data_IF_189229319746
#
_entry.id   IF_189229319746
#
_cell.length_a   1.000
_cell.length_b   1.000
_cell.length_c   1.000
_cell.angle_alpha   90.00
_cell.angle_beta   90.00
_cell.angle_gamma   90.00
#
_symmetry.space_group_name_H-M   'P 1'
#
loop_
_entity.id
_entity.type
_entity.pdbx_description
1 polymer ?
2 non-polymer ?
3 water ?
#
# COMPACT_ATOMS: atom_id res chain seq x y z
N UNK A 1 28.78 -3.78 1.23
CA UNK A 1 28.54 -5.25 1.41
C UNK A 1 27.70 -5.82 0.28
N UNK A 2 27.47 -7.13 0.33
CA UNK A 2 26.70 -7.83 -0.67
C UNK A 2 25.27 -8.04 -0.18
N UNK A 3 24.31 -7.54 -0.95
CA UNK A 3 22.91 -7.69 -0.59
C UNK A 3 22.12 -8.39 -1.68
N UNK A 4 21.40 -9.44 -1.30
CA UNK A 4 20.56 -10.17 -2.24
C UNK A 4 19.11 -9.86 -1.91
N UNK A 5 18.37 -9.36 -2.88
CA UNK A 5 16.96 -9.03 -2.69
C UNK A 5 16.09 -10.12 -3.30
N UNK A 6 15.20 -10.69 -2.50
CA UNK A 6 14.33 -11.74 -2.99
C UNK A 6 12.95 -11.16 -3.30
N UNK A 7 12.68 -11.03 -4.59
CA UNK A 7 11.39 -10.48 -5.02
C UNK A 7 11.56 -9.04 -5.46
N UNK A 8 11.06 -8.73 -6.66
CA UNK A 8 11.18 -7.37 -7.16
C UNK A 8 9.90 -6.55 -7.03
N UNK A 9 9.38 -6.49 -5.83
CA UNK A 9 8.18 -5.70 -5.59
C UNK A 9 8.65 -4.32 -5.17
N UNK A 10 7.69 -3.45 -4.82
CA UNK A 10 8.04 -2.09 -4.41
C UNK A 10 9.05 -2.09 -3.25
N UNK A 11 8.74 -2.82 -2.18
CA UNK A 11 9.64 -2.87 -1.05
C UNK A 11 11.05 -3.34 -1.44
N UNK A 12 11.13 -4.43 -2.20
CA UNK A 12 12.42 -4.95 -2.61
C UNK A 12 13.22 -3.97 -3.46
N UNK A 13 12.55 -3.36 -4.44
CA UNK A 13 13.20 -2.38 -5.32
C UNK A 13 13.61 -1.10 -4.59
N UNK A 14 12.84 -0.70 -3.58
CA UNK A 14 13.18 0.50 -2.80
C UNK A 14 14.46 0.21 -2.02
N UNK A 15 14.50 -0.94 -1.36
CA UNK A 15 15.67 -1.32 -0.57
C UNK A 15 16.90 -1.49 -1.47
N UNK A 16 16.72 -2.16 -2.60
CA UNK A 16 17.82 -2.38 -3.53
C UNK A 16 18.37 -1.08 -4.06
N UNK A 17 17.49 -0.15 -4.37
CA UNK A 17 17.90 1.13 -4.88
C UNK A 17 18.66 1.93 -3.81
N UNK A 18 18.14 1.97 -2.60
CA UNK A 18 18.79 2.72 -1.52
C UNK A 18 20.19 2.20 -1.25
N UNK A 19 20.30 0.88 -1.16
CA UNK A 19 21.58 0.24 -0.86
C UNK A 19 22.57 0.33 -2.02
N UNK A 20 22.08 0.23 -3.25
CA UNK A 20 22.95 0.32 -4.42
C UNK A 20 23.53 1.73 -4.47
N UNK A 21 22.70 2.72 -4.19
CA UNK A 21 23.13 4.11 -4.18
C UNK A 21 24.25 4.29 -3.16
N UNK A 22 24.14 3.61 -2.02
CA UNK A 22 25.15 3.74 -0.98
C UNK A 22 26.37 2.86 -1.19
N UNK A 23 26.64 2.48 -2.44
CA UNK A 23 27.83 1.70 -2.74
C UNK A 23 27.85 0.22 -2.41
N UNK A 24 26.69 -0.38 -2.17
CA UNK A 24 26.69 -1.81 -1.89
C UNK A 24 26.43 -2.58 -3.17
N UNK A 25 26.81 -3.85 -3.17
CA UNK A 25 26.63 -4.71 -4.34
C UNK A 25 25.26 -5.38 -4.20
N UNK A 26 24.32 -4.98 -5.06
CA UNK A 26 22.95 -5.49 -5.03
C UNK A 26 22.56 -6.43 -6.15
N UNK A 27 21.88 -7.52 -5.79
CA UNK A 27 21.38 -8.47 -6.77
C UNK A 27 19.92 -8.77 -6.45
N UNK A 28 19.03 -8.35 -7.33
CA UNK A 28 17.60 -8.61 -7.15
C UNK A 28 17.22 -9.86 -7.92
N UNK A 29 16.53 -10.77 -7.25
CA UNK A 29 16.10 -12.02 -7.86
C UNK A 29 14.58 -12.00 -7.96
N UNK A 30 14.08 -12.05 -9.18
CA UNK A 30 12.65 -12.00 -9.44
C UNK A 30 12.17 -13.30 -10.10
N UNK A 31 11.15 -13.90 -9.51
CA UNK A 31 10.58 -15.15 -10.01
C UNK A 31 9.91 -15.04 -11.37
N UNK A 32 9.08 -14.02 -11.55
CA UNK A 32 8.38 -13.83 -12.82
C UNK A 32 9.31 -13.22 -13.87
N UNK A 33 8.75 -12.93 -15.04
CA UNK A 33 9.53 -12.36 -16.14
C UNK A 33 9.53 -10.84 -16.11
N UNK A 34 8.76 -10.27 -15.19
CA UNK A 34 8.67 -8.81 -15.07
C UNK A 34 8.77 -8.37 -13.60
N UNK A 35 9.31 -7.17 -13.39
CA UNK A 35 9.46 -6.63 -12.04
C UNK A 35 8.29 -5.71 -11.71
N UNK A 36 8.16 -5.34 -10.44
CA UNK A 36 7.09 -4.45 -10.04
C UNK A 36 6.03 -5.04 -9.13
N UNK A 37 5.89 -6.35 -9.17
CA UNK A 37 4.91 -7.04 -8.34
C UNK A 37 3.52 -6.43 -8.42
N UNK A 38 2.98 -6.06 -7.27
CA UNK A 38 1.65 -5.49 -7.21
C UNK A 38 1.64 -3.96 -7.24
N UNK A 39 2.71 -3.38 -7.76
CA UNK A 39 2.80 -1.93 -7.86
C UNK A 39 3.33 -1.51 -9.24
N UNK A 40 2.68 -1.99 -10.30
CA UNK A 40 3.09 -1.63 -11.65
C UNK A 40 1.86 -1.54 -12.57
N UNK A 41 2.06 -1.34 -13.86
CA UNK A 41 0.92 -1.21 -14.78
C UNK A 41 0.43 -2.47 -15.45
N UNK A 42 -0.87 -2.46 -15.77
CA UNK A 42 -1.51 -3.57 -16.44
C UNK A 42 -2.28 -3.07 -17.65
N UNK A 43 -1.62 -3.08 -18.83
CA UNK A 43 -2.27 -2.61 -20.06
C UNK A 43 -3.53 -3.45 -20.26
N UNK A 44 -4.64 -2.79 -20.56
CA UNK A 44 -5.90 -3.53 -20.72
C UNK A 44 -6.94 -2.76 -21.52
N UNK A 45 -7.22 -3.24 -22.73
CA UNK A 45 -8.23 -2.62 -23.58
C UNK A 45 -8.07 -1.11 -23.73
N UNK A 46 -6.85 -0.65 -23.96
CA UNK A 46 -6.60 0.77 -24.14
C UNK A 46 -6.51 1.59 -22.86
N UNK A 47 -6.55 0.91 -21.72
CA UNK A 47 -6.47 1.56 -20.42
C UNK A 47 -5.22 1.08 -19.70
N UNK A 48 -4.64 1.93 -18.86
CA UNK A 48 -3.48 1.55 -18.09
C UNK A 48 -3.96 1.24 -16.69
N UNK A 49 -4.30 -0.03 -16.43
CA UNK A 49 -4.78 -0.41 -15.11
C UNK A 49 -3.55 -0.74 -14.25
N UNK A 50 -3.78 -1.24 -13.04
CA UNK A 50 -2.65 -1.56 -12.17
C UNK A 50 -2.77 -2.95 -11.56
N UNK A 51 -1.63 -3.48 -11.08
CA UNK A 51 -1.58 -4.79 -10.45
C UNK A 51 -1.80 -4.66 -8.94
N UNK A 52 -2.21 -3.48 -8.50
CA UNK A 52 -2.45 -3.27 -7.08
C UNK A 52 -2.90 -1.87 -6.72
N UNK A 53 -1.97 -1.05 -6.21
CA UNK A 53 -2.29 0.32 -5.84
C UNK A 53 -2.98 1.03 -7.00
N UNK A 54 -3.90 1.94 -6.68
CA UNK A 54 -4.64 2.65 -7.70
C UNK A 54 -3.90 3.84 -8.30
N UNK A 55 -2.62 3.64 -8.67
CA UNK A 55 -1.80 4.71 -9.26
C UNK A 55 -1.81 5.91 -8.34
N UNK A 56 -1.89 5.64 -7.05
CA UNK A 56 -1.98 6.68 -6.02
C UNK A 56 -1.16 6.31 -4.80
N UNK A 57 -0.69 7.32 -4.08
CA UNK A 57 0.09 7.14 -2.86
C UNK A 57 -0.80 7.73 -1.76
N UNK A 58 -1.00 7.00 -0.65
CA UNK A 58 -1.84 7.46 0.46
C UNK A 58 -1.59 8.89 0.97
N UNK A 59 -0.34 9.31 1.04
CA UNK A 59 -0.05 10.65 1.53
C UNK A 59 0.61 11.51 0.47
N UNK A 60 0.41 11.14 -0.80
CA UNK A 60 0.97 11.89 -1.91
C UNK A 60 2.44 12.24 -1.88
N UNK A 61 2.72 13.52 -2.06
CA UNK A 61 4.08 14.06 -2.11
C UNK A 61 4.71 14.23 -0.75
N UNK A 62 3.92 14.06 0.30
CA UNK A 62 4.38 14.30 1.65
C UNK A 62 4.77 13.15 2.57
N UNK A 63 4.45 11.92 2.17
CA UNK A 63 4.75 10.81 3.05
C UNK A 63 6.10 10.13 2.91
N UNK A 64 6.28 9.00 3.60
CA UNK A 64 7.52 8.22 3.57
C UNK A 64 7.93 7.78 2.16
N UNK A 65 6.97 7.33 1.36
CA UNK A 65 7.28 6.87 0.01
C UNK A 65 7.83 7.99 -0.86
N UNK A 66 7.16 9.14 -0.88
CA UNK A 66 7.65 10.27 -1.67
C UNK A 66 9.03 10.67 -1.19
N UNK A 67 9.21 10.74 0.13
CA UNK A 67 10.51 11.13 0.68
C UNK A 67 11.61 10.18 0.21
N UNK A 68 11.35 8.88 0.27
CA UNK A 68 12.31 7.90 -0.14
C UNK A 68 12.66 8.04 -1.61
N UNK A 69 11.64 8.27 -2.43
CA UNK A 69 11.86 8.43 -3.86
C UNK A 69 12.72 9.68 -4.12
N UNK A 70 12.45 10.76 -3.37
CA UNK A 70 13.23 11.96 -3.56
C UNK A 70 14.70 11.75 -3.22
N UNK A 71 14.99 11.19 -2.05
CA UNK A 71 16.40 11.00 -1.67
C UNK A 71 17.12 9.96 -2.53
N UNK A 72 16.37 9.10 -3.21
CA UNK A 72 16.99 8.11 -4.08
C UNK A 72 17.36 8.72 -5.43
N UNK A 73 16.79 9.88 -5.71
CA UNK A 73 17.07 10.53 -6.98
C UNK A 73 16.06 10.12 -8.03
N UNK A 74 14.95 9.55 -7.59
CA UNK A 74 13.91 9.13 -8.51
C UNK A 74 13.20 10.37 -9.03
N UNK A 75 12.89 10.37 -10.32
CA UNK A 75 12.18 11.49 -10.92
C UNK A 75 10.76 11.00 -11.17
N UNK A 76 9.87 11.26 -10.23
CA UNK A 76 8.49 10.82 -10.35
C UNK A 76 7.55 11.95 -10.01
N UNK A 77 6.58 12.17 -10.89
CA UNK A 77 5.62 13.26 -10.66
C UNK A 77 4.41 12.78 -9.89
N UNK A 78 4.32 13.26 -8.65
CA UNK A 78 3.24 12.94 -7.74
C UNK A 78 2.50 14.24 -7.42
N UNK A 79 1.19 14.28 -7.64
CA UNK A 79 0.42 15.48 -7.36
C UNK A 79 -0.68 15.22 -6.34
N UNK A 80 -0.62 15.92 -5.20
CA UNK A 80 -1.63 15.76 -4.16
C UNK A 80 -3.03 16.06 -4.68
N UNK A 81 -4.00 15.31 -4.16
CA UNK A 81 -5.41 15.47 -4.54
C UNK A 81 -5.92 16.85 -4.16
N UNK A 82 -6.60 17.54 -5.09
CA UNK A 82 -7.17 18.88 -4.87
C UNK A 82 -7.71 18.86 -3.45
N UNK A 83 -9.02 18.57 -3.24
CA UNK A 83 -9.32 18.58 -1.82
C UNK A 83 -8.76 17.22 -1.39
N UNK A 84 -8.20 17.14 -0.18
CA UNK A 84 -7.62 15.90 0.30
C UNK A 84 -8.57 14.73 0.06
N UNK A 85 -9.86 14.99 0.20
CA UNK A 85 -10.84 13.94 0.00
C UNK A 85 -12.27 14.46 0.01
N UNK A 86 -13.19 13.62 -0.46
CA UNK A 86 -14.61 13.97 -0.51
C UNK A 86 -15.47 12.80 -0.02
N UNK A 87 -16.76 13.06 0.16
CA UNK A 87 -17.68 12.04 0.66
C UNK A 87 -19.00 11.96 -0.11
N UNK A 88 -19.48 10.74 -0.31
CA UNK A 88 -20.75 10.49 -1.01
C UNK A 88 -21.75 10.07 0.04
N UNK A 89 -22.73 10.93 0.31
CA UNK A 89 -23.74 10.63 1.32
C UNK A 89 -25.09 11.22 0.92
N UNK A 90 -26.14 10.40 1.07
CA UNK A 90 -27.50 10.79 0.73
C UNK A 90 -27.60 11.44 -0.65
N UNK A 91 -26.95 10.83 -1.63
CA UNK A 91 -27.01 11.32 -2.99
C UNK A 91 -26.14 12.51 -3.38
N UNK A 92 -25.23 12.93 -2.50
CA UNK A 92 -24.37 14.07 -2.84
C UNK A 92 -22.89 13.86 -2.50
N UNK A 93 -22.02 14.27 -3.43
CA UNK A 93 -20.59 14.16 -3.23
C UNK A 93 -20.08 15.53 -2.81
N UNK A 94 -19.61 15.64 -1.58
CA UNK A 94 -19.15 16.92 -1.08
C UNK A 94 -17.75 16.90 -0.46
N UNK A 95 -17.24 18.09 -0.18
CA UNK A 95 -15.92 18.26 0.41
C UNK A 95 -15.93 17.68 1.82
N UNK A 96 -14.85 16.99 2.19
CA UNK A 96 -14.77 16.37 3.50
C UNK A 96 -15.02 17.35 4.65
N UNK A 97 -14.67 18.62 4.47
CA UNK A 97 -14.88 19.59 5.54
C UNK A 97 -16.37 19.74 5.89
N UNK A 98 -17.24 19.58 4.90
CA UNK A 98 -18.67 19.69 5.12
C UNK A 98 -19.17 18.69 6.15
N UNK A 99 -18.39 17.64 6.35
CA UNK A 99 -18.74 16.59 7.30
C UNK A 99 -19.15 17.09 8.69
N UNK A 100 -18.51 18.16 9.15
CA UNK A 100 -18.82 18.71 10.48
C UNK A 100 -20.29 19.05 10.66
N UNK A 101 -20.96 19.40 9.57
CA UNK A 101 -22.37 19.77 9.61
C UNK A 101 -23.26 18.62 10.08
N UNK A 102 -22.70 17.42 10.11
CA UNK A 102 -23.42 16.24 10.55
C UNK A 102 -23.13 15.98 12.02
N UNK A 103 -22.35 16.87 12.62
CA UNK A 103 -21.99 16.74 14.03
C UNK A 103 -22.59 17.90 14.84
N UNK A 104 -22.75 17.68 16.14
CA UNK A 104 -23.29 18.70 17.04
C UNK A 104 -22.18 19.49 17.71
N UNK A 113 -11.34 19.01 18.23
CA UNK A 113 -11.80 17.78 18.88
C UNK A 113 -10.62 17.02 19.45
N UNK A 114 -10.54 15.72 19.18
CA UNK A 114 -9.43 14.91 19.67
C UNK A 114 -8.31 14.94 18.63
N UNK A 115 -8.60 15.56 17.49
CA UNK A 115 -7.62 15.69 16.43
C UNK A 115 -6.49 16.57 16.96
N UNK A 116 -6.86 17.50 17.83
CA UNK A 116 -5.90 18.40 18.44
C UNK A 116 -4.97 17.61 19.35
N UNK A 117 -5.53 16.62 20.04
CA UNK A 117 -4.78 15.78 20.95
C UNK A 117 -3.83 14.85 20.19
N UNK A 118 -4.31 14.30 19.08
CA UNK A 118 -3.48 13.43 18.26
C UNK A 118 -2.37 14.27 17.65
N UNK A 119 -2.65 15.57 17.49
CA UNK A 119 -1.68 16.51 16.95
C UNK A 119 -0.58 16.66 17.98
N UNK A 120 -0.97 16.72 19.25
CA UNK A 120 -0.04 16.84 20.37
C UNK A 120 0.72 15.54 20.61
N UNK A 121 0.60 14.61 19.66
CA UNK A 121 1.28 13.33 19.77
C UNK A 121 0.62 12.43 20.82
N UNK A 122 -0.29 13.00 21.61
CA UNK A 122 -0.96 12.24 22.65
C UNK A 122 -1.91 11.19 22.07
N UNK A 123 -1.53 9.93 22.22
CA UNK A 123 -2.32 8.81 21.73
C UNK A 123 -3.08 8.11 22.85
N UNK A 124 -4.13 7.35 22.50
CA UNK A 124 -4.95 6.63 23.48
C UNK A 124 -4.27 5.47 24.20
N UNK A 125 -4.27 5.54 25.53
CA UNK A 125 -3.68 4.50 26.37
C UNK A 125 -4.68 3.35 26.37
N UNK A 126 -5.89 3.65 25.89
CA UNK A 126 -6.97 2.68 25.79
C UNK A 126 -6.61 1.54 24.85
N UNK A 127 -7.05 0.34 25.20
CA UNK A 127 -6.83 -0.84 24.37
C UNK A 127 -8.20 -1.41 24.03
N UNK A 128 -8.96 -0.66 23.25
CA UNK A 128 -10.30 -1.05 22.85
C UNK A 128 -10.46 -0.86 21.34
N UNK A 129 -11.50 -1.47 20.75
CA UNK A 129 -11.73 -1.34 19.30
C UNK A 129 -11.83 0.12 18.92
N UNK A 130 -11.49 0.44 17.68
CA UNK A 130 -11.54 1.81 17.19
C UNK A 130 -12.97 2.37 17.18
N UNK A 131 -13.94 1.55 16.82
CA UNK A 131 -15.33 2.01 16.77
C UNK A 131 -15.84 2.32 18.17
N UNK A 132 -15.31 1.60 19.15
CA UNK A 132 -15.71 1.80 20.54
C UNK A 132 -15.16 3.12 21.07
N UNK A 133 -13.90 3.38 20.77
CA UNK A 133 -13.26 4.61 21.24
C UNK A 133 -13.82 5.86 20.57
N UNK A 134 -14.27 5.72 19.32
CA UNK A 134 -14.84 6.86 18.61
C UNK A 134 -16.19 7.20 19.26
N UNK A 135 -17.00 6.19 19.57
CA UNK A 135 -18.29 6.42 20.19
C UNK A 135 -18.14 7.16 21.52
N UNK A 136 -17.14 6.75 22.31
CA UNK A 136 -16.90 7.36 23.61
C UNK A 136 -16.33 8.78 23.51
N UNK A 137 -15.21 8.91 22.81
CA UNK A 137 -14.54 10.20 22.66
C UNK A 137 -15.37 11.24 21.90
N UNK A 138 -16.13 10.79 20.90
CA UNK A 138 -16.94 11.71 20.12
C UNK A 138 -18.43 11.47 20.30
N UNK A 139 -18.88 10.25 20.05
CA UNK A 139 -20.29 9.94 20.19
C UNK A 139 -20.77 9.03 19.08
N UNK A 140 -21.90 8.36 19.30
CA UNK A 140 -22.44 7.46 18.30
C UNK A 140 -23.14 8.17 17.16
N UNK A 141 -22.37 8.87 16.33
CA UNK A 141 -22.92 9.58 15.20
C UNK A 141 -22.98 8.66 13.97
N UNK A 142 -24.19 8.30 13.57
CA UNK A 142 -24.44 7.42 12.44
C UNK A 142 -23.68 7.78 11.16
N UNK A 143 -23.38 9.06 10.97
CA UNK A 143 -22.66 9.51 9.79
C UNK A 143 -21.16 9.27 9.92
N UNK A 144 -20.60 9.71 11.04
CA UNK A 144 -19.19 9.58 11.31
C UNK A 144 -18.69 8.15 11.33
N UNK A 145 -19.42 7.28 12.02
CA UNK A 145 -19.04 5.88 12.13
C UNK A 145 -19.08 5.20 10.76
N UNK A 146 -19.98 5.69 9.91
CA UNK A 146 -20.13 5.15 8.57
C UNK A 146 -18.95 5.57 7.69
N UNK A 147 -18.56 6.84 7.79
CA UNK A 147 -17.43 7.34 7.00
C UNK A 147 -16.13 6.67 7.47
N UNK A 148 -15.95 6.52 8.78
CA UNK A 148 -14.74 5.91 9.31
C UNK A 148 -14.67 4.43 8.94
N UNK A 149 -15.84 3.83 8.68
CA UNK A 149 -15.90 2.43 8.29
C UNK A 149 -15.39 2.33 6.86
N UNK A 150 -15.71 3.34 6.05
CA UNK A 150 -15.23 3.36 4.67
C UNK A 150 -13.72 3.58 4.68
N UNK A 151 -13.27 4.49 5.53
CA UNK A 151 -11.85 4.76 5.65
C UNK A 151 -11.10 3.47 5.99
N UNK A 152 -11.59 2.76 7.00
CA UNK A 152 -10.98 1.51 7.45
C UNK A 152 -10.97 0.48 6.32
N UNK A 153 -12.07 0.41 5.56
CA UNK A 153 -12.14 -0.54 4.48
C UNK A 153 -11.16 -0.20 3.37
N UNK A 154 -11.10 1.08 3.02
CA UNK A 154 -10.21 1.55 1.97
C UNK A 154 -8.73 1.48 2.35
N UNK A 155 -8.35 2.13 3.46
CA UNK A 155 -6.96 2.14 3.88
C UNK A 155 -6.43 0.84 4.46
N UNK A 156 -7.28 0.06 5.14
CA UNK A 156 -6.82 -1.16 5.77
C UNK A 156 -7.58 -2.45 5.43
N UNK A 157 -8.57 -2.35 4.56
CA UNK A 157 -9.36 -3.52 4.16
C UNK A 157 -10.01 -4.27 5.32
N UNK A 158 -10.38 -3.56 6.38
CA UNK A 158 -11.03 -4.17 7.53
C UNK A 158 -12.11 -3.23 8.03
N UNK A 159 -12.93 -3.71 8.96
CA UNK A 159 -13.99 -2.90 9.54
C UNK A 159 -13.37 -2.11 10.68
N UNK A 160 -14.00 -1.00 11.02
CA UNK A 160 -13.51 -0.15 12.09
C UNK A 160 -13.28 -0.94 13.38
N UNK A 161 -14.18 -1.88 13.67
CA UNK A 161 -14.04 -2.70 14.88
C UNK A 161 -12.83 -3.62 14.81
N UNK A 162 -12.22 -3.74 13.64
CA UNK A 162 -11.05 -4.60 13.48
C UNK A 162 -9.74 -3.86 13.78
N UNK A 163 -9.83 -2.54 13.93
CA UNK A 163 -8.66 -1.72 14.25
C UNK A 163 -8.68 -1.37 15.73
N UNK A 164 -7.51 -1.22 16.34
CA UNK A 164 -7.45 -0.82 17.74
C UNK A 164 -7.55 0.70 17.75
N UNK A 165 -7.88 1.29 18.88
CA UNK A 165 -8.00 2.75 18.95
C UNK A 165 -6.64 3.35 18.64
N UNK A 166 -5.58 2.69 19.10
CA UNK A 166 -4.23 3.16 18.90
C UNK A 166 -3.84 3.15 17.43
N UNK A 167 -4.17 2.09 16.71
CA UNK A 167 -3.85 2.00 15.29
C UNK A 167 -4.55 3.10 14.52
N UNK A 168 -5.83 3.30 14.80
CA UNK A 168 -6.58 4.35 14.10
C UNK A 168 -5.99 5.72 14.44
N UNK A 169 -5.64 5.91 15.70
CA UNK A 169 -5.07 7.16 16.16
C UNK A 169 -3.77 7.43 15.40
N UNK A 170 -2.94 6.41 15.25
CA UNK A 170 -1.68 6.58 14.54
C UNK A 170 -1.88 6.88 13.07
N UNK A 171 -2.91 6.28 12.46
CA UNK A 171 -3.21 6.56 11.06
C UNK A 171 -3.77 7.97 10.95
N UNK A 172 -4.45 8.41 12.01
CA UNK A 172 -5.00 9.76 12.03
C UNK A 172 -3.81 10.72 12.14
N UNK A 173 -2.83 10.37 12.95
CA UNK A 173 -1.66 11.23 13.09
C UNK A 173 -0.95 11.34 11.73
N UNK A 174 -0.77 10.22 11.05
CA UNK A 174 -0.14 10.22 9.74
C UNK A 174 -0.87 11.16 8.78
N UNK A 175 -2.19 11.17 8.85
CA UNK A 175 -2.99 12.04 7.97
C UNK A 175 -2.79 13.52 8.32
N UNK A 176 -2.66 13.80 9.62
CA UNK A 176 -2.46 15.18 10.05
C UNK A 176 -1.06 15.66 9.65
N UNK A 177 -0.08 14.76 9.76
CA UNK A 177 1.28 15.09 9.41
C UNK A 177 1.56 15.19 7.93
N UNK A 178 1.18 14.15 7.18
CA UNK A 178 1.47 14.11 5.75
C UNK A 178 0.33 14.43 4.81
N UNK A 179 -0.85 14.72 5.36
CA UNK A 179 -1.97 15.09 4.52
C UNK A 179 -2.67 13.99 3.74
N UNK A 180 -3.30 14.38 2.64
CA UNK A 180 -4.03 13.46 1.79
C UNK A 180 -3.19 12.78 0.72
N UNK A 181 -3.82 11.98 -0.15
CA UNK A 181 -3.19 11.23 -1.24
C UNK A 181 -2.76 12.06 -2.44
N UNK A 182 -2.10 11.38 -3.37
CA UNK A 182 -1.64 12.02 -4.59
C UNK A 182 -1.55 10.98 -5.70
N UNK A 183 -1.82 11.43 -6.93
CA UNK A 183 -1.77 10.56 -8.10
C UNK A 183 -0.37 10.58 -8.70
N UNK A 184 -0.04 9.51 -9.42
CA UNK A 184 1.28 9.36 -10.03
C UNK A 184 1.21 9.43 -11.56
N UNK A 185 1.88 10.40 -12.16
CA UNK A 185 1.86 10.48 -13.61
C UNK A 185 2.57 9.24 -14.12
N UNK A 186 1.95 8.58 -15.10
CA UNK A 186 2.53 7.37 -15.65
C UNK A 186 2.09 6.12 -14.90
N UNK A 187 1.33 6.31 -13.83
CA UNK A 187 0.86 5.19 -13.05
C UNK A 187 1.94 4.61 -12.15
N UNK A 188 1.64 3.50 -11.49
CA UNK A 188 2.60 2.86 -10.59
C UNK A 188 3.92 2.51 -11.29
N UNK A 189 3.83 2.11 -12.55
CA UNK A 189 5.03 1.73 -13.30
C UNK A 189 6.10 2.82 -13.34
N UNK A 190 5.67 4.08 -13.25
CA UNK A 190 6.62 5.20 -13.29
C UNK A 190 7.62 5.05 -12.16
N UNK A 191 7.14 4.64 -11.00
CA UNK A 191 8.01 4.44 -9.85
C UNK A 191 8.96 3.26 -10.07
N UNK A 192 8.40 2.18 -10.58
CA UNK A 192 9.16 0.97 -10.83
C UNK A 192 10.29 1.23 -11.83
N UNK A 193 10.00 1.96 -12.90
CA UNK A 193 11.01 2.25 -13.92
C UNK A 193 12.17 3.04 -13.33
N UNK A 194 11.86 3.99 -12.44
CA UNK A 194 12.91 4.78 -11.83
C UNK A 194 13.77 3.97 -10.86
N UNK A 195 13.16 3.10 -10.07
CA UNK A 195 13.94 2.28 -9.14
C UNK A 195 14.84 1.32 -9.90
N UNK A 196 14.35 0.79 -11.01
CA UNK A 196 15.12 -0.13 -11.84
C UNK A 196 16.33 0.60 -12.43
N UNK A 197 16.11 1.83 -12.89
CA UNK A 197 17.20 2.62 -13.46
C UNK A 197 18.26 2.92 -12.41
N UNK A 198 17.82 3.28 -11.21
CA UNK A 198 18.74 3.62 -10.13
C UNK A 198 19.61 2.44 -9.72
N UNK A 199 19.02 1.25 -9.70
CA UNK A 199 19.75 0.05 -9.33
C UNK A 199 20.78 -0.32 -10.41
N UNK A 200 20.36 -0.23 -11.67
CA UNK A 200 21.25 -0.58 -12.77
C UNK A 200 22.38 0.43 -12.96
N UNK A 201 22.12 1.69 -12.66
CA UNK A 201 23.16 2.71 -12.81
C UNK A 201 24.07 2.75 -11.59
N UNK A 202 23.79 1.92 -10.60
CA UNK A 202 24.62 1.89 -9.40
C UNK A 202 25.23 0.52 -9.17
N UNK A 203 25.66 -0.09 -10.27
CA UNK A 203 26.31 -1.40 -10.25
C UNK A 203 25.47 -2.60 -9.83
N UNK A 204 24.16 -2.40 -9.69
CA UNK A 204 23.30 -3.50 -9.28
C UNK A 204 22.83 -4.42 -10.40
N UNK A 205 22.29 -5.57 -10.02
CA UNK A 205 21.77 -6.53 -11.00
C UNK A 205 20.33 -6.91 -10.71
N UNK A 206 19.55 -7.10 -11.77
CA UNK A 206 18.16 -7.50 -11.65
C UNK A 206 17.95 -8.71 -12.56
N UNK A 207 17.75 -9.87 -11.95
CA UNK A 207 17.57 -11.11 -12.70
C UNK A 207 16.16 -11.69 -12.62
N UNK A 208 15.47 -11.66 -13.75
CA UNK A 208 14.10 -12.19 -13.82
C UNK A 208 14.13 -13.70 -14.08
N UNK A 209 13.01 -14.35 -13.83
CA UNK A 209 12.89 -15.79 -13.99
C UNK A 209 13.85 -16.53 -13.07
N UNK A 210 14.08 -15.94 -11.89
CA UNK A 210 14.96 -16.55 -10.89
C UNK A 210 14.10 -16.77 -9.66
N UNK A 211 13.65 -18.01 -9.47
CA UNK A 211 12.81 -18.35 -8.34
C UNK A 211 13.66 -18.85 -7.19
N UNK A 212 13.67 -18.10 -6.10
CA UNK A 212 14.45 -18.52 -4.93
C UNK A 212 13.73 -19.67 -4.25
N UNK A 213 14.48 -20.72 -3.90
CA UNK A 213 13.90 -21.87 -3.22
C UNK A 213 14.50 -22.10 -1.85
N UNK A 214 15.55 -21.36 -1.54
CA UNK A 214 16.20 -21.53 -0.26
C UNK A 214 17.08 -20.35 0.12
N UNK A 215 16.87 -19.84 1.33
CA UNK A 215 17.70 -18.75 1.85
C UNK A 215 18.40 -19.46 2.99
N UNK A 216 19.63 -19.91 2.74
CA UNK A 216 20.37 -20.64 3.76
C UNK A 216 21.10 -19.70 4.71
N UNK A 217 20.59 -19.60 5.93
CA UNK A 217 21.15 -18.73 6.96
C UNK A 217 22.56 -19.09 7.43
N UNK A 218 22.83 -20.38 7.58
CA UNK A 218 24.15 -20.82 8.01
C UNK A 218 25.22 -20.55 6.96
N UNK A 219 24.92 -20.85 5.70
CA UNK A 219 25.88 -20.64 4.62
C UNK A 219 25.84 -19.21 4.11
N UNK A 220 24.71 -18.55 4.34
CA UNK A 220 24.49 -17.20 3.86
C UNK A 220 24.55 -17.25 2.34
N UNK A 221 23.70 -18.11 1.78
CA UNK A 221 23.60 -18.28 0.34
C UNK A 221 22.14 -18.42 -0.05
N UNK A 222 21.79 -17.88 -1.21
CA UNK A 222 20.43 -17.99 -1.69
C UNK A 222 20.49 -18.92 -2.91
N UNK A 223 19.61 -19.91 -2.93
CA UNK A 223 19.56 -20.88 -4.03
C UNK A 223 18.30 -20.69 -4.85
N UNK A 224 18.42 -20.84 -6.16
CA UNK A 224 17.29 -20.68 -7.06
C UNK A 224 16.86 -22.04 -7.57
N UNK A 225 15.65 -22.12 -8.09
CA UNK A 225 15.11 -23.36 -8.63
C UNK A 225 16.07 -23.95 -9.67
N UNK A 226 16.68 -23.10 -10.48
CA UNK A 226 17.61 -23.56 -11.53
C UNK A 226 19.05 -23.78 -11.06
N UNK A 227 19.21 -23.97 -9.75
CA UNK A 227 20.51 -24.24 -9.13
C UNK A 227 21.59 -23.16 -9.13
N UNK A 228 21.23 -21.89 -9.23
CA UNK A 228 22.27 -20.87 -9.17
C UNK A 228 22.52 -20.48 -7.73
N UNK A 229 23.78 -20.16 -7.42
CA UNK A 229 24.20 -19.78 -6.06
C UNK A 229 24.57 -18.32 -5.94
N UNK A 230 24.03 -17.66 -4.92
CA UNK A 230 24.30 -16.26 -4.64
C UNK A 230 24.58 -16.09 -3.16
N UNK A 231 25.84 -15.84 -2.80
CA UNK A 231 26.20 -15.63 -1.41
C UNK A 231 25.82 -14.20 -1.03
N UNK A 232 25.52 -13.96 0.26
CA UNK A 232 25.13 -12.62 0.68
C UNK A 232 25.62 -12.26 2.08
N UNK A 233 25.73 -10.95 2.32
CA UNK A 233 26.12 -10.44 3.64
C UNK A 233 24.79 -10.14 4.33
N UNK A 234 23.82 -9.71 3.53
CA UNK A 234 22.48 -9.39 3.97
C UNK A 234 21.48 -9.80 2.89
N UNK A 235 20.33 -10.31 3.31
CA UNK A 235 19.29 -10.72 2.39
C UNK A 235 18.03 -9.93 2.72
N UNK A 236 17.40 -9.35 1.70
CA UNK A 236 16.17 -8.59 1.89
C UNK A 236 15.03 -9.34 1.21
N UNK A 237 14.10 -9.84 1.99
CA UNK A 237 12.96 -10.56 1.42
C UNK A 237 11.75 -9.67 1.22
N UNK A 238 11.23 -9.65 0.00
CA UNK A 238 10.05 -8.85 -0.32
C UNK A 238 8.92 -9.82 -0.66
N UNK A 239 8.99 -11.02 -0.10
CA UNK A 239 8.01 -12.07 -0.37
C UNK A 239 6.99 -12.40 0.74
N UNK A 240 6.96 -11.60 1.81
CA UNK A 240 6.01 -11.88 2.88
C UNK A 240 6.57 -12.83 3.94
N UNK A 241 6.14 -12.61 5.19
CA UNK A 241 6.60 -13.40 6.33
C UNK A 241 6.48 -14.90 6.21
N UNK A 242 5.31 -15.37 5.81
CA UNK A 242 5.07 -16.80 5.67
C UNK A 242 5.99 -17.49 4.67
N UNK A 243 6.11 -16.92 3.47
CA UNK A 243 6.98 -17.51 2.46
C UNK A 243 8.45 -17.44 2.87
N UNK A 244 8.85 -16.33 3.48
CA UNK A 244 10.23 -16.16 3.90
C UNK A 244 10.60 -17.19 4.97
N UNK A 245 9.66 -17.51 5.87
CA UNK A 245 9.90 -18.51 6.90
C UNK A 245 10.12 -19.85 6.18
N UNK A 246 9.32 -20.13 5.17
CA UNK A 246 9.45 -21.36 4.40
C UNK A 246 10.79 -21.46 3.65
N UNK A 247 11.26 -20.34 3.10
CA UNK A 247 12.52 -20.34 2.37
C UNK A 247 13.72 -20.54 3.28
N UNK A 248 13.59 -20.02 4.50
CA UNK A 248 14.65 -20.13 5.48
C UNK A 248 14.61 -21.47 6.18
N UNK A 249 13.41 -21.89 6.56
CA UNK A 249 13.24 -23.14 7.28
C UNK A 249 12.64 -22.87 8.64
N UNK A 250 11.53 -23.54 8.92
CA UNK A 250 10.80 -23.38 10.18
C UNK A 250 11.60 -23.58 11.46
N UNK A 251 12.58 -24.49 11.42
CA UNK A 251 13.40 -24.77 12.60
C UNK A 251 14.18 -23.59 13.14
N UNK A 252 14.36 -22.57 12.31
CA UNK A 252 15.11 -21.39 12.71
C UNK A 252 14.27 -20.36 13.47
N UNK A 253 13.02 -20.70 13.76
CA UNK A 253 12.11 -19.78 14.45
C UNK A 253 11.52 -20.41 15.72
N UNK A 254 11.25 -19.57 16.72
CA UNK A 254 10.66 -20.03 17.98
C UNK A 254 9.26 -20.54 17.71
N UNK A 255 8.84 -21.54 18.50
CA UNK A 255 7.52 -22.15 18.37
C UNK A 255 6.36 -21.12 18.35
N UNK A 256 6.36 -20.18 19.29
CA UNK A 256 5.28 -19.21 19.33
C UNK A 256 5.28 -18.26 18.15
N UNK A 257 6.44 -18.04 17.54
CA UNK A 257 6.51 -17.16 16.38
C UNK A 257 5.87 -17.88 15.18
N UNK A 258 6.20 -19.16 15.02
CA UNK A 258 5.65 -19.98 13.96
C UNK A 258 4.12 -20.07 14.11
N UNK A 259 3.66 -19.98 15.35
CA UNK A 259 2.23 -20.03 15.65
C UNK A 259 1.57 -18.79 15.07
N UNK A 260 2.19 -17.64 15.33
CA UNK A 260 1.68 -16.36 14.85
C UNK A 260 1.69 -16.29 13.33
N UNK A 261 2.76 -16.80 12.71
CA UNK A 261 2.89 -16.78 11.26
C UNK A 261 1.87 -17.70 10.59
N UNK A 262 1.64 -18.87 11.17
CA UNK A 262 0.69 -19.80 10.61
C UNK A 262 -0.73 -19.29 10.80
N UNK A 263 -0.89 -18.30 11.68
CA UNK A 263 -2.20 -17.74 11.97
C UNK A 263 -2.53 -16.51 11.14
N UNK A 264 -1.61 -16.11 10.26
CA UNK A 264 -1.83 -14.95 9.42
C UNK A 264 -2.85 -15.26 8.33
N UNK A 265 -3.90 -14.46 8.25
CA UNK A 265 -4.95 -14.62 7.25
C UNK A 265 -5.09 -13.31 6.51
N UNK A 266 -4.60 -13.26 5.26
CA UNK A 266 -4.66 -12.06 4.42
C UNK A 266 -6.08 -11.52 4.23
N UNK A 267 -6.22 -10.20 4.34
CA UNK A 267 -7.50 -9.55 4.17
C UNK A 267 -7.69 -9.25 2.69
N UNK A 268 -8.62 -9.95 2.05
CA UNK A 268 -8.87 -9.76 0.63
C UNK A 268 -9.58 -8.46 0.27
N UNK A 269 -9.42 -8.06 -0.98
CA UNK A 269 -10.06 -6.85 -1.47
C UNK A 269 -10.43 -7.02 -2.93
N UNK A 270 -11.36 -6.20 -3.40
CA UNK A 270 -11.78 -6.26 -4.78
C UNK A 270 -11.62 -4.87 -5.39
N UNK A 271 -11.06 -4.83 -6.59
CA UNK A 271 -10.86 -3.59 -7.32
C UNK A 271 -11.76 -3.58 -8.54
N UNK A 272 -12.42 -2.45 -8.75
CA UNK A 272 -13.31 -2.28 -9.88
C UNK A 272 -12.74 -1.22 -10.82
N UNK A 273 -12.48 -1.62 -12.05
CA UNK A 273 -11.96 -0.70 -13.05
C UNK A 273 -13.14 -0.35 -13.94
N UNK A 274 -13.57 0.92 -13.91
CA UNK A 274 -14.73 1.38 -14.67
C UNK A 274 -14.40 2.40 -15.75
N UNK A 275 -14.86 2.14 -16.97
CA UNK A 275 -14.61 3.06 -18.09
C UNK A 275 -15.82 3.97 -18.30
N UNK A 276 -15.75 5.17 -17.76
CA UNK A 276 -16.84 6.14 -17.88
C UNK A 276 -16.59 7.07 -19.07
N UNK A 277 -17.56 7.14 -20.00
CA UNK A 277 -17.44 7.99 -21.18
C UNK A 277 -17.43 9.49 -20.85
N UNK A 278 -16.60 10.25 -21.54
CA UNK A 278 -16.57 11.68 -21.30
C UNK A 278 -15.40 12.27 -20.56
N UNK A 279 -15.66 13.40 -19.91
CA UNK A 279 -14.66 14.14 -19.15
C UNK A 279 -14.56 13.65 -17.70
N UNK A 280 -13.44 13.96 -17.03
CA UNK A 280 -13.25 13.54 -15.64
C UNK A 280 -14.46 13.93 -14.80
N UNK A 281 -14.94 13.00 -13.99
CA UNK A 281 -16.11 13.24 -13.15
C UNK A 281 -15.80 13.69 -11.73
N UNK A 282 -14.59 13.42 -11.25
CA UNK A 282 -14.26 13.82 -9.89
C UNK A 282 -12.93 14.55 -9.78
N UNK A 283 -12.06 14.39 -10.77
CA UNK A 283 -10.76 15.05 -10.75
C UNK A 283 -9.79 14.38 -9.80
N UNK A 284 -8.67 15.06 -9.52
CA UNK A 284 -7.65 14.52 -8.63
C UNK A 284 -8.08 14.56 -7.17
N UNK A 285 -8.79 13.51 -6.74
CA UNK A 285 -9.26 13.41 -5.36
C UNK A 285 -9.76 11.99 -5.16
N UNK A 286 -10.14 11.65 -3.93
CA UNK A 286 -10.69 10.33 -3.64
C UNK A 286 -12.07 10.56 -3.06
N UNK A 287 -12.98 9.63 -3.28
CA UNK A 287 -14.33 9.77 -2.76
C UNK A 287 -14.69 8.59 -1.86
N UNK A 288 -14.93 8.88 -0.59
CA UNK A 288 -15.32 7.85 0.35
C UNK A 288 -16.80 7.56 0.12
N UNK A 289 -17.19 6.29 0.26
CA UNK A 289 -18.57 5.90 0.03
C UNK A 289 -19.23 5.22 1.22
N UNK A 290 -19.39 5.97 2.33
CA UNK A 290 -20.02 5.39 3.52
C UNK A 290 -21.40 4.82 3.19
N UNK A 291 -21.68 3.62 3.70
CA UNK A 291 -22.97 3.01 3.45
C UNK A 291 -22.96 1.94 2.36
N UNK A 292 -21.99 1.98 1.47
CA UNK A 292 -21.90 0.99 0.39
C UNK A 292 -20.89 -0.11 0.72
N UNK A 293 -20.93 -1.21 -0.02
CA UNK A 293 -19.95 -2.29 0.23
C UNK A 293 -18.62 -1.70 -0.27
N UNK A 294 -18.67 -0.99 -1.39
CA UNK A 294 -17.48 -0.33 -1.93
C UNK A 294 -17.08 0.64 -0.82
N UNK A 295 -15.78 0.89 -0.64
CA UNK A 295 -15.30 1.77 0.41
C UNK A 295 -14.96 3.17 -0.09
N UNK A 296 -14.63 3.25 -1.37
CA UNK A 296 -14.28 4.52 -1.96
C UNK A 296 -13.76 4.33 -3.37
N UNK A 297 -13.55 5.43 -4.08
CA UNK A 297 -13.03 5.34 -5.44
C UNK A 297 -12.26 6.60 -5.82
N UNK A 298 -11.43 6.48 -6.84
CA UNK A 298 -10.63 7.60 -7.33
C UNK A 298 -10.73 7.65 -8.85
N UNK A 299 -10.04 8.62 -9.45
CA UNK A 299 -10.04 8.80 -10.90
C UNK A 299 -8.60 9.12 -11.33
N UNK A 300 -7.75 8.09 -11.40
CA UNK A 300 -6.34 8.23 -11.79
C UNK A 300 -6.03 9.02 -13.06
N UNK A 301 -6.91 8.95 -14.05
CA UNK A 301 -6.70 9.68 -15.30
C UNK A 301 -6.92 11.19 -15.13
N UNK A 302 -7.36 11.59 -13.95
CA UNK A 302 -7.60 13.00 -13.67
C UNK A 302 -6.28 13.76 -13.67
N UNK A 303 -5.16 13.02 -13.65
CA UNK A 303 -3.83 13.63 -13.68
C UNK A 303 -3.16 13.25 -14.98
N UNK A 304 -3.07 11.96 -15.24
CA UNK A 304 -2.45 11.47 -16.47
C UNK A 304 -3.56 10.91 -17.36
N UNK A 305 -3.93 11.65 -18.39
CA UNK A 305 -4.98 11.24 -19.31
C UNK A 305 -4.62 10.02 -20.15
N UNK A 306 -3.33 9.79 -20.35
CA UNK A 306 -2.88 8.65 -21.15
C UNK A 306 -3.21 7.34 -20.45
N UNK A 307 -3.56 7.42 -19.17
CA UNK A 307 -3.91 6.23 -18.39
C UNK A 307 -5.26 5.69 -18.83
N UNK A 308 -6.11 6.56 -19.36
CA UNK A 308 -7.44 6.16 -19.82
C UNK A 308 -7.45 6.06 -21.35
N UNK A 309 -8.50 5.44 -21.88
CA UNK A 309 -8.63 5.29 -23.33
C UNK A 309 -9.26 6.57 -23.86
N UNK A 310 -8.97 6.90 -25.12
CA UNK A 310 -9.50 8.10 -25.74
C UNK A 310 -11.01 8.25 -25.52
N UNK A 311 -11.45 9.46 -25.19
CA UNK A 311 -12.86 9.71 -24.96
C UNK A 311 -13.41 9.02 -23.74
N UNK A 312 -12.52 8.53 -22.89
CA UNK A 312 -12.92 7.85 -21.67
C UNK A 312 -12.17 8.32 -20.44
N UNK A 313 -12.79 8.10 -19.29
CA UNK A 313 -12.19 8.46 -18.01
C UNK A 313 -12.06 7.12 -17.27
N UNK A 314 -10.98 6.96 -16.51
CA UNK A 314 -10.75 5.73 -15.78
C UNK A 314 -11.12 5.90 -14.31
N UNK A 315 -12.05 5.08 -13.83
CA UNK A 315 -12.48 5.12 -12.44
C UNK A 315 -12.06 3.81 -11.78
N UNK A 316 -11.46 3.90 -10.60
CA UNK A 316 -11.04 2.71 -9.86
C UNK A 316 -11.67 2.76 -8.47
N UNK A 317 -12.42 1.71 -8.14
CA UNK A 317 -13.06 1.62 -6.85
C UNK A 317 -12.49 0.47 -6.05
N UNK A 318 -12.39 0.65 -4.74
CA UNK A 318 -11.84 -0.35 -3.84
C UNK A 318 -12.93 -0.87 -2.92
N UNK A 319 -12.94 -2.18 -2.73
CA UNK A 319 -13.92 -2.82 -1.86
C UNK A 319 -13.21 -3.82 -0.97
N UNK A 320 -13.32 -3.64 0.34
CA UNK A 320 -12.73 -4.59 1.27
C UNK A 320 -13.67 -5.80 1.21
N UNK A 321 -13.14 -6.98 0.90
CA UNK A 321 -14.00 -8.15 0.80
C UNK A 321 -14.52 -8.67 2.14
N UNK A 322 -13.66 -8.70 3.14
CA UNK A 322 -14.04 -9.21 4.45
C UNK A 322 -14.47 -10.66 4.24
N UNK A 323 -15.63 -11.04 4.76
CA UNK A 323 -16.10 -12.42 4.58
C UNK A 323 -17.11 -12.52 3.44
N UNK A 324 -17.13 -11.52 2.57
CA UNK A 324 -18.08 -11.53 1.46
C UNK A 324 -17.85 -12.63 0.45
N UNK A 325 -18.89 -12.93 -0.33
CA UNK A 325 -18.81 -13.94 -1.37
C UNK A 325 -18.37 -13.21 -2.64
N UNK A 326 -17.24 -13.63 -3.22
CA UNK A 326 -16.67 -13.00 -4.42
C UNK A 326 -17.65 -12.68 -5.54
N UNK A 327 -18.35 -13.70 -6.02
CA UNK A 327 -19.32 -13.53 -7.10
C UNK A 327 -20.38 -12.51 -6.74
N UNK A 328 -20.94 -12.64 -5.54
CA UNK A 328 -21.98 -11.72 -5.08
C UNK A 328 -21.41 -10.33 -4.86
N UNK A 329 -20.22 -10.27 -4.28
CA UNK A 329 -19.55 -9.00 -4.01
C UNK A 329 -19.26 -8.24 -5.30
N UNK A 330 -18.72 -8.94 -6.29
CA UNK A 330 -18.41 -8.28 -7.56
C UNK A 330 -19.69 -7.73 -8.16
N UNK A 331 -20.75 -8.54 -8.14
CA UNK A 331 -22.06 -8.15 -8.66
C UNK A 331 -22.60 -6.92 -7.93
N UNK A 332 -22.48 -6.92 -6.60
CA UNK A 332 -22.96 -5.80 -5.81
C UNK A 332 -22.08 -4.59 -6.10
N UNK A 333 -20.81 -4.85 -6.42
CA UNK A 333 -19.89 -3.77 -6.71
C UNK A 333 -20.26 -3.04 -7.98
N UNK A 334 -20.51 -3.77 -9.05
CA UNK A 334 -20.89 -3.16 -10.32
C UNK A 334 -22.27 -2.49 -10.19
N UNK A 335 -23.12 -3.05 -9.34
CA UNK A 335 -24.45 -2.49 -9.12
C UNK A 335 -24.36 -1.08 -8.53
N UNK A 336 -23.54 -0.92 -7.49
CA UNK A 336 -23.39 0.38 -6.85
C UNK A 336 -22.75 1.38 -7.80
N UNK A 337 -21.81 0.91 -8.62
CA UNK A 337 -21.14 1.77 -9.58
C UNK A 337 -22.09 2.19 -10.71
N UNK A 338 -23.03 1.32 -11.04
CA UNK A 338 -24.00 1.64 -12.09
C UNK A 338 -24.90 2.77 -11.58
N UNK A 339 -25.28 2.68 -10.31
CA UNK A 339 -26.13 3.68 -9.68
C UNK A 339 -25.41 5.03 -9.59
N UNK A 340 -24.11 5.02 -9.34
CA UNK A 340 -23.33 6.25 -9.22
C UNK A 340 -22.93 6.77 -10.59
N UNK A 341 -22.55 5.84 -11.48
CA UNK A 341 -22.14 6.17 -12.84
C UNK A 341 -23.01 5.39 -13.83
N UNK A 342 -24.17 5.96 -14.20
CA UNK A 342 -25.10 5.32 -15.13
C UNK A 342 -24.46 4.94 -16.47
N UNK A 343 -23.60 5.81 -17.00
CA UNK A 343 -22.96 5.56 -18.29
C UNK A 343 -21.68 4.72 -18.19
N UNK A 344 -21.30 4.34 -16.99
CA UNK A 344 -20.09 3.55 -16.82
C UNK A 344 -20.16 2.12 -17.34
N UNK A 345 -19.08 1.68 -17.99
CA UNK A 345 -19.03 0.33 -18.52
C UNK A 345 -17.89 -0.50 -17.93
N UNK A 346 -18.23 -1.52 -17.13
CA UNK A 346 -17.28 -2.43 -16.47
C UNK A 346 -16.14 -2.90 -17.36
N UNK A 347 -14.91 -2.66 -16.91
CA UNK A 347 -13.73 -3.08 -17.66
C UNK A 347 -13.13 -4.36 -17.08
N UNK A 348 -12.97 -4.38 -15.75
CA UNK A 348 -12.39 -5.53 -15.08
C UNK A 348 -12.47 -5.40 -13.56
N UNK A 349 -12.76 -6.51 -12.91
CA UNK A 349 -12.83 -6.55 -11.46
C UNK A 349 -11.63 -7.40 -11.07
N UNK A 350 -10.79 -6.87 -10.18
CA UNK A 350 -9.61 -7.61 -9.76
C UNK A 350 -9.70 -7.99 -8.29
N UNK A 351 -9.48 -9.27 -8.00
CA UNK A 351 -9.51 -9.78 -6.64
C UNK A 351 -8.08 -9.87 -6.11
N UNK A 352 -7.82 -9.25 -4.97
CA UNK A 352 -6.49 -9.27 -4.37
C UNK A 352 -6.51 -9.76 -2.94
N UNK A 366 2.01 -9.53 19.74
CA UNK A 366 2.66 -9.52 18.43
C UNK A 366 4.16 -9.74 18.53
N UNK A 367 4.67 -10.75 17.83
CA UNK A 367 6.08 -11.03 17.85
C UNK A 367 6.71 -10.45 16.59
N UNK A 368 7.78 -9.67 16.76
CA UNK A 368 8.42 -9.07 15.59
C UNK A 368 9.37 -10.02 14.89
N UNK A 369 9.74 -9.69 13.65
CA UNK A 369 10.66 -10.54 12.88
C UNK A 369 11.89 -10.74 13.76
N UNK A 370 12.29 -12.01 14.00
CA UNK A 370 13.44 -12.37 14.83
C UNK A 370 14.87 -12.36 14.28
N UNK A 371 15.05 -12.41 12.96
CA UNK A 371 16.40 -12.46 12.39
C UNK A 371 16.98 -11.10 12.01
N UNK A 372 18.31 -11.05 11.89
CA UNK A 372 19.00 -9.81 11.55
C UNK A 372 19.72 -9.86 10.20
N UNK A 373 20.16 -11.05 9.79
CA UNK A 373 20.86 -11.23 8.53
C UNK A 373 19.87 -11.24 7.37
N UNK A 374 18.62 -11.54 7.69
CA UNK A 374 17.56 -11.55 6.70
C UNK A 374 16.43 -10.72 7.28
N UNK A 375 15.94 -9.76 6.50
CA UNK A 375 14.85 -8.90 6.94
C UNK A 375 13.73 -8.95 5.91
N UNK A 376 12.52 -8.63 6.36
CA UNK A 376 11.37 -8.63 5.49
C UNK A 376 10.86 -7.22 5.22
N UNK A 377 10.57 -6.91 3.95
CA UNK A 377 10.02 -5.59 3.61
C UNK A 377 8.85 -5.85 2.67
N UNK A 378 8.00 -4.85 2.48
CA UNK A 378 6.83 -5.00 1.63
C UNK A 378 5.58 -5.03 2.50
N UNK A 379 4.46 -5.48 1.94
CA UNK A 379 3.20 -5.56 2.68
C UNK A 379 3.29 -6.41 3.94
N UNK A 380 4.35 -7.21 4.05
CA UNK A 380 4.52 -8.05 5.21
C UNK A 380 5.11 -7.28 6.38
N UNK A 381 5.44 -6.02 6.15
CA UNK A 381 6.01 -5.19 7.19
C UNK A 381 5.64 -3.72 7.06
N UNK A 382 4.47 -3.36 7.57
CA UNK A 382 4.02 -1.98 7.54
C UNK A 382 3.88 -1.56 9.00
N UNK A 383 4.80 -0.72 9.48
CA UNK A 383 4.78 -0.24 10.87
C UNK A 383 3.44 0.38 11.24
N UNK A 384 3.12 0.43 12.54
CA UNK A 384 1.85 1.01 13.00
C UNK A 384 1.65 2.41 12.43
N UNK A 385 0.45 2.67 11.92
CA UNK A 385 0.14 3.96 11.34
C UNK A 385 0.48 4.06 9.86
N UNK A 386 1.34 3.17 9.38
CA UNK A 386 1.73 3.19 7.98
C UNK A 386 0.68 2.61 7.05
N UNK A 387 0.09 3.47 6.23
CA UNK A 387 -0.95 3.05 5.29
C UNK A 387 -0.42 2.61 3.93
N UNK A 388 -0.85 1.41 3.51
CA UNK A 388 -0.46 0.82 2.23
C UNK A 388 0.99 1.05 1.79
N UNK A 389 1.20 1.62 0.59
CA UNK A 389 2.57 1.81 0.10
C UNK A 389 3.41 2.77 0.92
N UNK A 390 2.79 3.75 1.56
CA UNK A 390 3.57 4.64 2.41
C UNK A 390 4.00 3.76 3.59
N UNK A 391 3.14 2.81 3.95
CA UNK A 391 3.46 1.89 5.03
C UNK A 391 4.62 1.00 4.61
N UNK A 392 4.64 0.61 3.34
CA UNK A 392 5.72 -0.22 2.83
C UNK A 392 7.03 0.56 2.93
N UNK A 393 7.01 1.82 2.48
CA UNK A 393 8.20 2.68 2.52
C UNK A 393 8.68 2.87 3.96
N UNK A 394 7.74 3.03 4.88
CA UNK A 394 8.07 3.22 6.29
C UNK A 394 8.79 1.96 6.81
N UNK A 395 8.39 0.81 6.31
CA UNK A 395 9.02 -0.44 6.73
C UNK A 395 10.43 -0.54 6.19
N UNK A 396 10.65 -0.06 4.98
CA UNK A 396 11.97 -0.10 4.38
C UNK A 396 12.89 0.80 5.20
N UNK A 397 12.38 1.96 5.62
CA UNK A 397 13.19 2.87 6.41
C UNK A 397 13.62 2.19 7.70
N UNK A 398 12.68 1.50 8.36
CA UNK A 398 12.98 0.83 9.62
C UNK A 398 13.99 -0.29 9.44
N UNK A 399 13.85 -1.06 8.36
CA UNK A 399 14.78 -2.15 8.09
C UNK A 399 16.17 -1.55 7.93
N UNK A 400 16.26 -0.49 7.11
CA UNK A 400 17.54 0.16 6.89
C UNK A 400 18.17 0.66 8.20
N UNK A 401 17.36 1.21 9.09
CA UNK A 401 17.87 1.69 10.37
C UNK A 401 18.31 0.50 11.22
N UNK A 402 17.52 -0.57 11.22
CA UNK A 402 17.87 -1.76 11.99
C UNK A 402 19.21 -2.31 11.52
N UNK A 403 19.51 -2.12 10.25
CA UNK A 403 20.78 -2.60 9.69
C UNK A 403 21.86 -1.57 9.94
N UNK A 404 21.47 -0.44 10.52
CA UNK A 404 22.42 0.65 10.77
C UNK A 404 23.06 1.01 9.44
N UNK A 405 22.23 1.03 8.39
CA UNK A 405 22.68 1.37 7.05
C UNK A 405 21.92 2.59 6.51
N UNK A 406 21.02 3.13 7.33
CA UNK A 406 20.27 4.30 6.91
C UNK A 406 19.73 5.05 8.11
N UNK A 407 19.59 6.37 7.99
CA UNK A 407 19.06 7.18 9.09
C UNK A 407 18.01 8.16 8.55
N UNK A 408 16.84 8.17 9.18
CA UNK A 408 15.74 9.03 8.75
C UNK A 408 15.14 9.85 9.87
N UNK A 409 14.69 11.07 9.52
CA UNK A 409 14.06 11.95 10.50
C UNK A 409 12.82 11.29 11.07
N UNK A 410 12.56 11.53 12.35
CA UNK A 410 11.39 10.92 12.94
C UNK A 410 10.09 11.53 12.39
N UNK A 411 10.24 12.56 11.57
CA UNK A 411 9.07 13.16 10.92
C UNK A 411 8.48 12.13 9.95
N UNK A 412 9.31 11.21 9.47
CA UNK A 412 8.86 10.15 8.55
C UNK A 412 8.64 8.83 9.28
N UNK A 413 9.25 8.67 10.45
CA UNK A 413 9.11 7.44 11.22
C UNK A 413 7.98 7.50 12.24
X LIG B 1 4.91 -7.77 -4.13
X LIG B 1 5.83 -7.39 -2.99
X LIG B 1 3.94 -8.84 -3.65
X LIG B 1 4.35 -6.63 -4.87
X LIG B 1 5.97 -8.56 -5.04
X LIG B 1 6.84 -9.52 -4.43
X LIG B 1 7.62 -10.06 -5.61
X LIG B 1 8.27 -11.30 -5.30
X LIG B 1 6.77 -10.32 -6.86
X LIG B 1 7.44 -9.57 -7.90
X LIG B 1 6.91 -11.85 -7.04
X LIG B 1 6.87 -12.33 -8.41
X LIG B 1 8.27 -12.09 -6.45
X LIG B 1 8.48 -13.43 -5.86
X LIG B 1 7.59 -14.16 -5.14
X LIG B 1 8.19 -15.30 -4.70
X LIG B 1 9.48 -15.26 -5.10
X LIG B 1 10.62 -16.17 -4.96
X LIG B 1 10.45 -17.34 -4.28
X LIG B 1 11.79 -15.76 -5.51
X LIG B 1 11.91 -14.55 -6.15
X LIG B 1 10.89 -13.68 -6.36
X LIG B 1 9.67 -14.01 -5.86
#
# INVERSE_FOLDING_TARGET
>A
MRAVVVGAGLGGLLAGAFLARNGHEIIVLEKSAMIGGRFTNLPYKGFQLSTGALHMIPHGEDGPLAHLLRILGAKVEIVNSNPKGKILWEGKIFHYRESWKFLSVKEKAKALKLLAEIRMNKLPKEEIPADEWIKEKIGENEFLLSVLESFAGWADSVSLSDLTALELAKEIRAALRWGGPGLIRGGCKAVIDELERIIMENKGKILTRKEVVEINIEEKKVYTRDNEEYSFDVAISNVGVRETVKLIGRDYFDRDYLKQVDSIEPSEGIKFNLAVPGEPRIGNTIVFTPGLMINGFNEPSALDKSLAREGYTLIMAHMALKNGNVKKAIEKGWEELLEIFPEGEPLLAQVYRDGNPVNRTRAGLHIEWPLNEVLVVGDGYRPPGGIEVDGIALGVMKALEKLNLGSFSEWYLLEHHHHHH
>B hetero
1 AMP P O1P O2P O3P O5' C5' C4' O4' C3' O3' C2' O2' C1' N9 C8 N7 C5 C6 N6 N1 C2 N3 C4
#
